data_IF_859801553972
#
_entry.id   IF_859801553972
#
_cell.length_a   1.000
_cell.length_b   1.000
_cell.length_c   1.000
_cell.angle_alpha   90.00
_cell.angle_beta   90.00
_cell.angle_gamma   90.00
#
_symmetry.space_group_name_H-M   'P 1'
#
loop_
_entity.id
_entity.type
_entity.pdbx_description
1 polymer ?
#
# COMPACT_ATOMS: atom_id res chain seq x y z
N UNK A 1 -45.64 -32.66 -5.79
CA UNK A 1 -45.57 -31.23 -6.20
C UNK A 1 -44.13 -30.45 -4.57
N UNK A 2 -44.59 -30.82 -3.90
CA UNK A 2 -44.05 -30.48 -2.59
C UNK A 2 -42.61 -31.07 -2.53
N UNK A 3 -42.12 -31.60 -3.32
CA UNK A 3 -40.77 -32.44 -2.95
C UNK A 3 -39.78 -32.01 -4.01
N UNK A 4 -40.39 -31.34 -5.07
CA UNK A 4 -39.84 -30.82 -6.15
C UNK A 4 -39.30 -28.86 -5.50
N UNK A 5 -40.14 -28.24 -4.77
CA UNK A 5 -39.91 -26.78 -4.53
C UNK A 5 -38.86 -27.02 -3.45
N UNK A 6 -39.05 -28.17 -2.15
CA UNK A 6 -38.30 -28.48 -1.24
C UNK A 6 -36.44 -28.46 -1.42
N UNK A 7 -36.62 -29.05 -3.00
CA UNK A 7 -35.25 -29.72 -3.83
C UNK A 7 -34.75 -28.10 -4.11
N UNK A 8 -35.37 -27.46 -4.75
CA UNK A 8 -34.98 -25.73 -5.46
C UNK A 8 -34.19 -25.49 -4.02
N UNK A 9 -35.02 -24.62 -2.51
CA UNK A 9 -34.95 -23.89 -2.04
C UNK A 9 -33.55 -25.05 -1.16
N UNK A 10 -33.35 -26.15 -1.20
CA UNK A 10 -32.15 -26.59 -0.41
C UNK A 10 -30.69 -26.34 -1.79
N UNK A 11 -31.10 -26.52 -3.35
CA UNK A 11 -29.86 -26.10 -3.82
C UNK A 11 -29.56 -24.72 -3.69
N UNK A 12 -30.78 -24.06 -3.37
CA UNK A 12 -30.69 -22.31 -3.54
C UNK A 12 -29.79 -22.17 -1.98
N UNK A 13 -29.93 -23.01 -0.74
CA UNK A 13 -29.48 -22.61 0.24
C UNK A 13 -27.92 -23.20 0.20
N UNK A 14 -27.38 -24.10 -0.34
CA UNK A 14 -26.25 -24.76 -0.55
C UNK A 14 -25.13 -23.76 -1.42
N UNK A 15 -26.43 -23.00 -2.66
CA UNK A 15 -25.54 -21.76 -3.31
C UNK A 15 -24.69 -20.93 -2.84
N UNK A 16 -26.55 -20.08 -1.76
CA UNK A 16 -25.82 -19.23 -0.67
C UNK A 16 -25.06 -19.19 0.03
N UNK A 17 -24.69 -20.49 0.50
CA UNK A 17 -23.82 -21.06 1.93
C UNK A 17 -22.02 -21.05 0.93
N UNK A 18 -22.17 -21.27 -0.49
CA UNK A 18 -20.88 -21.32 -1.19
C UNK A 18 -20.10 -20.10 -1.23
N UNK A 19 -21.04 -18.90 -1.78
CA UNK A 19 -20.91 -17.79 -2.31
C UNK A 19 -20.78 -17.24 -0.76
N UNK A 20 -21.53 -17.35 0.38
CA UNK A 20 -20.91 -16.45 1.76
C UNK A 20 -19.30 -17.19 1.93
N UNK A 21 -19.27 -18.39 1.86
CA UNK A 21 -17.94 -18.48 2.12
C UNK A 21 -16.80 -18.54 1.79
N UNK A 22 -16.95 -18.30 0.01
CA UNK A 22 -15.99 -17.43 -0.88
C UNK A 22 -15.71 -16.21 -0.49
N UNK A 23 -17.27 -15.63 -0.68
CA UNK A 23 -16.71 -14.12 -0.44
C UNK A 23 -16.28 -13.75 0.98
N UNK A 24 -16.31 -14.45 1.98
CA UNK A 24 -15.59 -14.68 3.40
C UNK A 24 -13.86 -14.48 2.75
N UNK A 25 -13.29 -15.81 2.35
CA UNK A 25 -12.32 -16.05 2.16
C UNK A 25 -11.68 -15.20 1.29
N UNK A 26 -12.29 -14.56 0.39
CA UNK A 26 -11.49 -13.48 -0.77
C UNK A 26 -11.53 -12.03 0.16
N UNK A 27 -12.27 -11.54 1.56
CA UNK A 27 -12.46 -10.91 2.09
C UNK A 27 -11.37 -10.72 2.93
N UNK A 28 -10.88 -11.73 3.52
CA UNK A 28 -9.77 -12.43 4.23
C UNK A 28 -8.59 -12.28 3.65
N UNK A 29 -7.95 -12.64 2.02
CA UNK A 29 -7.53 -12.43 1.27
C UNK A 29 -7.08 -10.98 0.72
N UNK A 30 -8.43 -9.90 0.73
CA UNK A 30 -8.10 -8.66 0.34
C UNK A 30 -7.51 -7.59 1.92
N UNK A 31 -7.80 -8.19 2.92
CA UNK A 31 -7.05 -7.82 4.47
C UNK A 31 -5.74 -8.24 4.66
N UNK A 32 -5.34 -9.25 4.00
CA UNK A 32 -4.38 -9.50 4.51
C UNK A 32 -3.17 -9.20 3.21
N UNK A 33 -3.35 -8.82 2.34
CA UNK A 33 -2.62 -8.05 1.01
C UNK A 33 -2.94 -6.39 1.48
N UNK A 34 -3.78 -5.77 2.12
CA UNK A 34 -3.87 -4.76 2.33
C UNK A 34 -2.96 -4.62 3.59
N UNK A 35 -2.32 -5.01 4.35
CA UNK A 35 -1.47 -5.39 5.58
C UNK A 35 0.02 -5.50 5.22
N UNK A 36 0.35 -6.32 3.80
CA UNK A 36 1.29 -5.80 3.46
C UNK A 36 1.97 -4.31 2.56
N UNK A 37 1.32 -3.44 2.74
CA UNK A 37 1.66 -2.22 2.01
C UNK A 37 1.48 -1.04 3.03
N UNK A 38 2.14 -0.01 2.55
CA UNK A 38 1.85 0.99 3.46
C UNK A 38 0.94 2.20 2.34
N UNK A 39 0.08 2.59 3.24
CA UNK A 39 -1.52 3.24 2.70
C UNK A 39 -1.33 4.88 3.05
N UNK A 40 -1.09 5.46 1.83
CA UNK A 40 -1.59 7.22 1.64
C UNK A 40 -2.62 7.54 3.10
N UNK A 41 -2.18 8.47 3.85
CA UNK A 41 -2.90 8.52 5.23
C UNK A 41 -3.96 9.76 4.44
N UNK A 42 -3.79 10.54 3.71
CA UNK A 42 -4.95 11.53 2.84
C UNK A 42 -6.00 10.49 2.20
N UNK A 43 -5.60 9.72 1.18
CA UNK A 43 -6.48 9.39 0.11
C UNK A 43 -6.74 7.61 -0.19
N UNK A 44 -5.63 6.62 0.86
CA UNK A 44 -6.41 5.54 0.67
C UNK A 44 -5.42 4.75 -0.39
N UNK A 45 -4.68 5.62 -1.26
CA UNK A 45 -4.04 4.90 -2.41
C UNK A 45 -2.48 4.24 -1.58
N UNK A 46 -1.64 3.21 -2.52
CA UNK A 46 -0.58 2.67 -2.05
C UNK A 46 0.17 3.66 -2.00
N UNK A 47 0.71 3.98 -0.44
CA UNK A 47 2.20 5.62 -0.91
C UNK A 47 2.95 4.59 -1.51
N UNK A 48 3.94 5.70 -1.75
CA UNK A 48 5.36 5.48 -2.37
C UNK A 48 6.71 6.28 -1.76
N UNK A 49 6.19 7.33 -0.89
CA UNK A 49 7.22 7.73 0.14
C UNK A 49 6.90 7.50 1.64
N UNK A 50 7.29 8.05 2.51
CA UNK A 50 7.27 8.01 4.31
C UNK A 50 7.50 8.93 4.28
N UNK A 51 6.71 9.65 5.69
CA UNK A 51 7.08 10.84 6.20
C UNK A 51 7.30 10.28 7.89
N UNK A 52 6.51 9.97 8.68
CA UNK A 52 6.75 9.63 10.14
C UNK A 52 6.01 8.70 10.79
N UNK A 53 6.06 8.22 11.58
CA UNK A 53 5.23 6.83 11.60
C UNK A 53 3.87 6.68 11.60
N UNK A 54 3.61 5.75 11.01
CA UNK A 54 1.88 5.51 10.56
C UNK A 54 1.54 6.60 9.64
N UNK A 55 2.38 7.52 9.06
CA UNK A 55 1.76 8.32 8.10
C UNK A 55 2.79 8.49 6.40
N UNK A 56 2.46 8.08 5.85
CA UNK A 56 2.90 7.76 4.68
C UNK A 56 2.34 8.59 2.92
N UNK A 57 2.19 9.01 1.69
CA UNK A 57 2.09 9.70 1.22
C UNK A 57 2.01 8.81 -0.54
N UNK A 58 0.86 8.94 -1.28
CA UNK A 58 0.93 8.30 -2.74
C UNK A 58 1.81 9.63 -3.10
N UNK A 59 1.59 10.93 -2.89
CA UNK A 59 2.12 12.25 -4.04
C UNK A 59 1.94 13.34 -2.85
N UNK A 60 2.84 14.26 -3.72
CA UNK A 60 3.26 15.46 -2.79
C UNK A 60 2.15 16.00 -2.40
N UNK A 61 0.91 16.43 -3.67
CA UNK A 61 -0.63 17.14 -3.40
C UNK A 61 -1.22 16.30 -2.08
N UNK A 62 -1.06 14.84 -2.15
CA UNK A 62 -1.50 14.48 -0.81
C UNK A 62 -1.11 14.96 0.67
N UNK A 63 0.30 15.11 0.40
CA UNK A 63 0.97 15.85 1.74
C UNK A 63 0.54 16.65 2.33
N UNK A 64 0.28 17.73 1.24
CA UNK A 64 -0.30 19.15 1.16
C UNK A 64 -1.38 19.33 1.93
N UNK A 65 -2.01 18.65 1.41
CA UNK A 65 -3.61 18.67 1.59
C UNK A 65 -4.02 17.86 3.23
N UNK A 66 -3.23 17.12 3.57
CA UNK A 66 -3.46 16.48 4.90
C UNK A 66 -2.36 17.07 5.96
N UNK A 67 -1.60 17.91 5.66
CA UNK A 67 -0.34 18.72 5.95
C UNK A 67 -1.19 19.59 7.63
N UNK A 68 -2.41 20.03 7.11
CA UNK A 68 -2.25 20.80 8.29
C UNK A 68 -3.08 20.37 9.72
N UNK A 69 -3.38 18.97 9.49
CA UNK A 69 -3.56 17.76 10.31
C UNK A 69 -2.79 17.53 10.97
N UNK A 70 -1.42 17.02 10.02
CA UNK A 70 -0.35 16.34 10.18
C UNK A 70 0.76 16.77 11.31
N UNK A 71 0.65 17.80 10.94
CA UNK A 71 1.62 18.90 11.26
C UNK A 71 1.92 18.55 13.16
N UNK A 72 0.66 18.53 13.66
CA UNK A 72 0.56 18.74 14.77
C UNK A 72 1.70 17.28 15.65
N UNK A 73 1.09 16.17 15.37
CA UNK A 73 1.60 15.15 15.28
C UNK A 73 2.61 14.62 14.75
N UNK A 74 3.74 15.48 13.94
CA UNK A 74 4.48 14.87 13.42
C UNK A 74 6.11 14.84 13.76
N UNK A 75 6.59 13.66 13.78
CA UNK A 75 7.86 13.49 15.03
C UNK A 75 9.14 13.24 13.98
N UNK A 76 9.43 13.54 12.55
CA UNK A 76 10.11 14.51 12.05
C UNK A 76 10.27 15.75 12.53
N UNK A 77 9.26 16.24 12.44
CA UNK A 77 9.56 17.85 12.76
C UNK A 77 10.33 18.38 13.86
N UNK A 78 10.38 17.38 15.07
CA UNK A 78 11.29 17.51 16.96
C UNK A 78 12.76 17.39 16.30
N UNK A 79 13.29 16.80 15.25
CA UNK A 79 14.40 16.24 15.62
C UNK A 79 15.67 17.13 14.49
N UNK A 80 15.58 18.07 14.84
CA UNK A 80 16.34 19.23 14.51
C UNK A 80 17.47 18.94 15.41
N UNK A 81 18.86 18.63 14.85
CA UNK A 81 20.14 18.63 15.24
C UNK A 81 20.25 19.53 16.11
N UNK A 82 20.58 20.08 17.15
CA UNK A 82 20.56 21.14 18.08
C UNK A 82 22.21 21.38 18.12
N UNK A 83 22.98 21.88 17.18
CA UNK A 83 24.61 21.92 17.37
C UNK A 83 24.89 22.56 18.68
N UNK A 84 25.08 22.47 19.93
CA UNK A 84 25.42 22.90 20.82
C UNK A 84 26.70 23.00 20.47
N UNK A 85 27.27 24.29 20.24
CA UNK A 85 28.51 25.04 19.31
C UNK A 85 29.01 26.15 20.23
N UNK A 86 29.14 26.18 21.49
CA UNK A 86 29.65 27.43 22.21
C UNK A 86 30.82 27.55 20.98
N UNK A 87 30.54 29.27 20.67
CA UNK A 87 31.36 30.25 20.48
C UNK A 87 31.08 31.57 20.49
N UNK A 88 32.08 31.45 21.81
CA UNK A 88 32.61 33.14 22.04
C UNK A 88 32.38 33.83 20.78
N UNK A 89 31.57 34.83 20.81
CA UNK A 89 32.22 35.94 19.52
C UNK A 89 31.45 37.04 19.52
N UNK A 90 31.56 38.09 20.73
CA UNK A 90 31.14 39.47 20.21
C UNK A 90 30.99 40.68 19.51
N UNK A 91 29.56 41.31 18.98
CA UNK A 91 29.44 42.42 18.08
C UNK A 91 29.45 42.55 16.57
N UNK A 92 28.45 42.63 16.59
CA UNK A 92 27.31 43.35 15.01
C UNK A 92 27.81 44.59 14.80
N UNK A 93 27.40 45.65 13.63
CA UNK A 93 26.28 45.50 12.61
C UNK A 93 26.80 45.91 11.35
N UNK A 94 25.70 45.27 10.15
CA UNK A 94 24.91 45.83 9.29
C UNK A 94 25.79 45.66 8.12
N UNK A 95 24.85 45.32 6.66
CA UNK A 95 24.81 46.20 5.51
C UNK A 95 24.11 45.05 4.96
N UNK A 96 22.73 45.53 3.80
CA UNK A 96 21.93 45.21 2.88
C UNK A 96 22.78 44.50 1.72
N UNK A 97 21.73 43.43 1.28
CA UNK A 97 22.08 43.03 -0.18
C UNK A 97 21.11 42.26 -1.10
N UNK A 98 20.08 42.69 -1.55
CA UNK A 98 19.52 41.72 -2.69
C UNK A 98 19.43 40.32 -3.08
N UNK A 99 18.58 39.58 -3.14
CA UNK A 99 18.17 38.40 -4.29
C UNK A 99 19.15 37.77 -4.91
N UNK A 100 19.20 36.17 -5.09
CA UNK A 100 19.30 35.48 -5.62
C UNK A 100 19.01 34.29 -5.23
N UNK A 101 17.62 33.48 -6.15
CA UNK A 101 17.67 32.56 -6.60
C UNK A 101 18.39 30.97 -6.39
N UNK A 102 17.77 29.85 -6.20
CA UNK A 102 18.03 28.93 -6.73
C UNK A 102 18.37 27.12 -5.85
N UNK A 103 17.64 26.24 -6.33
CA UNK A 103 18.41 25.24 -4.98
C UNK A 103 18.88 24.46 -6.00
N UNK A 104 19.78 23.52 -5.46
CA UNK A 104 20.32 22.43 -6.41
C UNK A 104 19.36 20.99 -5.18
N UNK A 105 19.35 20.24 -6.18
CA UNK A 105 19.61 18.99 -7.11
C UNK A 105 19.94 17.71 -5.66
N UNK A 106 19.16 16.52 -6.41
CA UNK A 106 19.20 15.24 -6.56
C UNK A 106 19.61 14.60 -5.35
N UNK A 107 19.25 14.21 -4.57
CA UNK A 107 19.30 12.47 -3.92
C UNK A 107 18.84 11.45 -4.86
N UNK A 108 20.14 11.02 -5.60
CA UNK A 108 19.68 9.48 -6.30
C UNK A 108 19.02 8.51 -5.34
N UNK A 109 17.40 7.74 -5.83
CA UNK A 109 17.61 6.59 -5.36
C UNK A 109 18.17 5.29 -5.13
N UNK A 110 19.31 4.71 -3.99
CA UNK A 110 20.14 3.55 -4.50
C UNK A 110 18.98 2.27 -4.47
N UNK A 111 19.24 1.73 -6.04
CA UNK A 111 18.75 -0.04 -6.06
C UNK A 111 19.15 -0.49 -5.08
N UNK A 112 18.14 -1.55 -4.52
CA UNK A 112 18.30 -2.44 -3.32
C UNK A 112 18.15 -3.26 -4.55
N UNK A 113 19.64 -3.94 -4.58
CA UNK A 113 19.93 -5.55 -5.58
C UNK A 113 18.67 -6.52 -4.69
N UNK A 114 18.36 -6.89 -6.10
CA UNK A 114 17.38 -7.98 -6.34
C UNK A 114 18.81 -9.23 -6.00
N UNK A 115 18.08 -10.50 -4.93
CA UNK A 115 18.53 -11.59 -5.08
C UNK A 115 18.34 -12.39 -6.30
N UNK A 116 19.37 -13.19 -6.96
CA UNK A 116 18.64 -13.80 -7.86
C UNK A 116 18.14 -14.78 -7.95
N UNK A 117 17.05 -15.11 -8.79
CA UNK A 117 16.13 -16.70 -9.09
C UNK A 117 16.84 -17.65 -10.00
N UNK A 118 17.37 -18.68 -10.16
CA UNK A 118 17.57 -19.44 -11.43
C UNK A 118 16.51 -20.17 -11.00
N UNK A 119 16.22 -20.55 -13.00
CA UNK A 119 15.46 -20.71 -14.00
C UNK A 119 14.78 -22.36 -13.86
N UNK A 120 13.67 -22.81 -12.69
CA UNK A 120 13.48 -24.62 -13.27
C UNK A 120 12.35 -24.24 -13.65
N UNK A 121 12.47 -24.57 -14.72
CA UNK A 121 11.52 -25.78 -15.29
C UNK A 121 9.33 -25.45 -15.15
N UNK A 122 8.68 -25.50 -16.57
CA UNK A 122 7.39 -25.51 -16.42
C UNK A 122 6.90 -27.13 -16.92
N UNK A 123 5.66 -27.40 -15.71
CA UNK A 123 5.32 -28.57 -15.68
C UNK A 123 3.92 -28.20 -15.65
N UNK A 124 3.27 -28.20 -16.68
CA UNK A 124 1.66 -28.47 -17.00
C UNK A 124 1.14 -29.47 -16.19
N UNK A 125 -0.18 -29.44 -15.73
CA UNK A 125 -1.14 -31.01 -15.62
C UNK A 125 -2.05 -30.37 -15.10
N UNK A 126 -2.75 -30.15 -17.03
CA UNK A 126 -3.90 -30.38 -17.02
C UNK A 126 -4.73 -31.79 -16.65
N UNK A 127 -5.57 -31.90 -15.80
CA UNK A 127 -6.21 -33.47 -15.39
C UNK A 127 -7.55 -33.04 -16.25
N UNK A 128 -7.63 -33.47 -17.23
CA UNK A 128 -9.09 -33.52 -18.05
C UNK A 128 -9.82 -34.88 -16.95
N UNK A 129 -10.83 -34.24 -16.76
CA UNK A 129 -12.03 -35.24 -16.44
C UNK A 129 -13.06 -35.36 -17.63
N UNK A 130 -12.27 -36.10 -18.28
CA UNK A 130 -13.11 -36.89 -19.43
C UNK A 130 -14.31 -37.80 -18.75
N UNK A 131 -15.22 -37.97 -18.25
CA UNK A 131 -15.97 -38.77 -17.78
C UNK A 131 -17.37 -38.42 -18.33
N UNK A 132 -18.13 -38.88 -19.14
CA UNK A 132 -19.50 -39.54 -19.87
C UNK A 132 -20.17 -39.44 -21.08
N UNK A 133 -20.43 -40.74 -21.40
CA UNK A 133 -20.82 -40.87 -22.72
C UNK A 133 -22.33 -40.08 -22.58
N UNK A 134 -23.07 -39.98 -23.24
CA UNK A 134 -24.19 -39.67 -23.05
C UNK A 134 -24.45 -40.17 -25.13
N UNK A 135 -24.77 -40.75 -25.24
CA UNK A 135 -25.71 -41.71 -26.26
C UNK A 135 -27.05 -40.95 -26.80
N UNK A 136 -27.39 -40.32 -27.83
CA UNK A 136 -28.67 -39.65 -28.14
C UNK A 136 -28.41 -39.21 -29.95
N UNK A 137 -29.53 -39.58 -30.77
CA UNK A 137 -30.53 -40.13 -30.61
C UNK A 137 -30.76 -40.95 -32.17
#
# INVERSE_FOLDING_TARGET
>A
MAEMRQSLEQERERLVAEVKKQTEAEKQQAVDETKKKQWCANCRKEAIFYCCWNTSYCDYPCQQAHWPEHMKSCTQSATAPQQDGETDRQTEPATEGSNKSCGPTNNVPVPLRDPAVPPLSDKDSNVEKSSETVSQS
#
